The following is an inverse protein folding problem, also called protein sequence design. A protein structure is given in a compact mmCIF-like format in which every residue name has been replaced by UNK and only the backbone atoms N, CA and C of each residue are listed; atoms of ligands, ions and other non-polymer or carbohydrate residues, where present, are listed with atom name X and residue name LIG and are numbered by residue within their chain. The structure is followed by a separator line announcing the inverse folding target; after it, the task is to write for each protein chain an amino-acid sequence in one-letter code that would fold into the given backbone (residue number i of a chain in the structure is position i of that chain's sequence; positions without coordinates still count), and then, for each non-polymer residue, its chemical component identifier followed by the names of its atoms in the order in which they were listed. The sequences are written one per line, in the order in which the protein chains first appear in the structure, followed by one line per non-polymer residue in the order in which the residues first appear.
data_IF_957720461540
#
_entry.id   IF_957720461540
#
_cell.length_a   1.000
_cell.length_b   1.000
_cell.length_c   1.000
_cell.angle_alpha   90.00
_cell.angle_beta   90.00
_cell.angle_gamma   90.00
#
_symmetry.space_group_name_H-M   'P 1'
#
loop_
_entity.id
_entity.type
_entity.pdbx_description
1 polymer ?
#
# COMPACT_ATOMS: atom_id res chain seq x y z
N UNK A 1 -1.31 28.25 3.04
CA UNK A 1 -1.82 26.80 1.88
C UNK A 1 -1.36 27.79 0.76
N UNK A 2 -0.81 26.71 -0.52
CA UNK A 2 -0.53 27.21 -1.87
C UNK A 2 -2.03 27.29 -2.39
N UNK A 3 -2.71 28.01 -3.39
CA UNK A 3 -3.46 27.67 -4.04
C UNK A 3 -3.68 26.81 -4.34
N UNK A 4 -4.83 26.20 -4.69
CA UNK A 4 -5.49 24.76 -5.46
C UNK A 4 -5.08 24.15 -6.74
N UNK A 5 -4.49 24.99 -7.64
CA UNK A 5 -4.04 25.18 -9.34
C UNK A 5 -2.74 25.15 -10.02
N UNK A 6 -1.74 25.64 -8.25
CA UNK A 6 -0.32 25.36 -9.09
C UNK A 6 0.29 23.96 -9.61
N UNK A 7 0.82 24.09 -10.85
CA UNK A 7 1.63 22.70 -10.94
C UNK A 7 2.91 22.50 -10.20
N UNK A 8 2.26 21.47 -9.41
CA UNK A 8 3.73 21.20 -8.28
C UNK A 8 4.39 20.33 -9.06
N UNK A 9 5.32 20.25 -8.50
CA UNK A 9 6.19 19.44 -9.26
C UNK A 9 6.64 17.74 -8.37
N UNK A 10 6.01 17.26 -8.32
CA UNK A 10 5.77 15.75 -7.62
C UNK A 10 7.29 15.46 -6.86
N UNK A 11 7.35 14.97 -6.05
CA UNK A 11 8.51 14.73 -5.15
C UNK A 11 8.87 13.36 -6.20
N UNK A 12 10.12 13.16 -5.72
CA UNK A 12 10.98 11.46 -6.27
C UNK A 12 9.90 10.29 -5.46
N UNK A 13 10.04 9.30 -6.35
CA UNK A 13 9.35 7.97 -5.48
C UNK A 13 10.23 7.62 -4.80
N UNK A 14 9.63 6.72 -3.25
CA UNK A 14 10.22 6.18 -2.63
C UNK A 14 11.17 5.29 -2.86
N UNK A 15 12.54 4.93 -2.71
CA UNK A 15 13.00 3.92 -3.29
C UNK A 15 12.85 2.39 -2.78
N UNK A 16 12.65 1.82 -3.16
CA UNK A 16 12.40 0.36 -3.37
C UNK A 16 13.82 -0.55 -2.36
N UNK A 17 13.72 0.11 -0.68
CA UNK A 17 14.90 -1.32 -0.38
C UNK A 17 14.24 -2.59 0.08
N UNK A 18 15.26 -3.23 0.59
CA UNK A 18 14.90 -4.87 0.37
C UNK A 18 14.22 -4.56 1.91
N UNK A 19 14.65 -4.20 2.72
CA UNK A 19 14.32 -3.46 4.23
C UNK A 19 12.95 -3.42 4.12
N UNK A 20 12.19 -2.82 3.35
CA UNK A 20 10.74 -2.48 3.13
C UNK A 20 10.40 -3.41 2.31
N UNK A 21 10.94 -3.56 1.17
CA UNK A 21 9.91 -4.69 -0.18
C UNK A 21 10.14 -6.38 0.55
N UNK A 22 10.94 -6.97 1.00
CA UNK A 22 10.74 -8.06 1.46
C UNK A 22 9.68 -8.43 2.55
N UNK A 23 9.52 -8.34 3.53
CA UNK A 23 8.69 -8.36 4.37
C UNK A 23 7.44 -8.46 3.87
N UNK A 24 6.92 -7.30 2.96
CA UNK A 24 5.78 -7.34 1.93
C UNK A 24 5.74 -8.33 1.36
N UNK A 25 7.16 -8.75 0.48
CA UNK A 25 6.55 -10.17 -0.29
C UNK A 25 6.31 -11.21 0.39
N UNK A 26 7.17 -11.17 1.67
CA UNK A 26 6.63 -12.63 1.97
C UNK A 26 5.48 -12.97 2.50
N UNK A 27 5.33 -11.59 3.07
CA UNK A 27 3.92 -11.84 3.54
C UNK A 27 2.64 -11.63 2.85
N UNK A 28 2.90 -11.13 1.62
CA UNK A 28 2.22 -11.50 0.19
C UNK A 28 1.85 -13.12 -0.13
N UNK A 29 3.14 -13.96 -0.15
CA UNK A 29 3.25 -15.19 -0.39
C UNK A 29 2.70 -16.27 0.64
N UNK A 30 2.56 -16.06 2.09
CA UNK A 30 2.71 -16.34 2.83
C UNK A 30 0.77 -16.17 2.96
N UNK A 31 0.24 -15.30 2.56
CA UNK A 31 -1.16 -14.95 2.75
C UNK A 31 -1.91 -15.21 1.67
N UNK A 32 -1.34 -14.80 0.83
CA UNK A 32 -1.97 -15.26 -0.90
C UNK A 32 -1.51 -16.09 -1.63
N UNK A 33 -0.27 -16.18 -1.59
CA UNK A 33 0.46 -17.15 -2.27
C UNK A 33 0.88 -16.61 -3.90
N UNK A 34 0.97 -15.63 -3.97
CA UNK A 34 1.12 -14.16 -5.34
C UNK A 34 2.58 -13.24 -5.45
N UNK A 35 3.11 -13.48 -5.71
CA UNK A 35 4.59 -11.93 -6.36
C UNK A 35 3.99 -10.98 -6.16
N UNK A 36 5.10 -10.00 -5.50
CA UNK A 36 4.31 -8.24 -5.26
C UNK A 36 5.11 -7.62 -6.75
N UNK A 37 4.01 -6.85 -7.70
CA UNK A 37 4.95 -6.34 -8.46
C UNK A 37 4.86 -4.71 -7.90
N UNK A 38 5.85 -4.29 -8.04
CA UNK A 38 5.57 -2.46 -8.08
C UNK A 38 5.59 -1.84 -8.94
N UNK A 39 4.12 -0.48 -8.88
CA UNK A 39 3.87 0.00 -9.84
C UNK A 39 3.73 1.05 -9.56
N UNK A 40 3.34 2.50 -9.91
CA UNK A 40 2.48 3.88 -9.95
C UNK A 40 1.63 4.49 -10.29
N UNK A 41 0.80 4.46 -9.12
CA UNK A 41 -0.50 4.89 -9.80
C UNK A 41 -0.24 6.36 -10.03
N UNK A 42 -1.50 6.94 -10.80
CA UNK A 42 -1.48 8.05 -11.06
C UNK A 42 -2.57 8.71 -10.31
N UNK A 43 -2.69 8.08 -9.30
CA UNK A 43 -4.00 8.57 -8.43
C UNK A 43 -3.21 9.91 -7.21
N UNK A 44 -3.76 10.46 -6.20
CA UNK A 44 -3.58 11.49 -5.66
C UNK A 44 -3.37 10.77 -4.32
N UNK A 45 -2.49 10.39 -3.49
CA UNK A 45 -2.02 9.80 -2.50
C UNK A 45 -1.37 10.75 -1.49
N UNK A 46 -1.70 10.59 -0.08
CA UNK A 46 -1.13 11.47 0.88
C UNK A 46 0.30 11.16 1.33
N UNK A 47 1.22 9.96 0.69
CA UNK A 47 2.39 10.14 0.40
C UNK A 47 2.91 10.72 -0.98
N UNK A 48 2.20 11.78 -1.20
CA UNK A 48 2.85 13.02 -2.09
C UNK A 48 3.64 13.95 -0.84
N UNK A 49 2.33 14.49 -0.11
CA UNK A 49 2.85 15.23 1.24
C UNK A 49 3.78 14.68 2.17
N UNK A 50 3.84 13.33 2.38
CA UNK A 50 4.72 13.02 3.32
C UNK A 50 6.47 13.16 2.56
N UNK A 51 5.98 12.51 1.26
CA UNK A 51 7.48 12.55 0.09
C UNK A 51 8.35 13.88 0.11
N UNK A 52 7.13 14.50 -0.21
CA UNK A 52 7.54 15.90 0.12
C UNK A 52 8.34 16.79 1.58
N UNK A 53 8.11 15.90 2.37
CA UNK A 53 8.71 16.59 3.91
C UNK A 53 9.37 15.28 4.25
N UNK A 54 10.15 14.46 2.78
CA UNK A 54 11.80 13.68 3.33
C UNK A 54 10.77 12.46 3.56
N UNK A 55 9.99 12.00 4.34
CA UNK A 55 9.39 10.45 4.71
C UNK A 55 9.25 9.95 3.41
N UNK A 56 9.62 8.98 3.44
CA UNK A 56 9.98 7.57 2.44
C UNK A 56 7.99 7.17 2.60
N UNK A 57 7.92 6.57 2.18
CA UNK A 57 6.14 6.39 2.05
C UNK A 57 6.00 5.38 1.04
N UNK A 58 4.86 4.31 0.97
CA UNK A 58 4.81 3.20 0.26
C UNK A 58 3.47 2.96 0.41
N UNK A 59 2.62 2.75 -0.88
CA UNK A 59 1.22 2.32 -0.75
C UNK A 59 1.50 0.42 -1.08
N UNK A 60 0.59 0.08 0.24
CA UNK A 60 0.34 -1.19 0.11
C UNK A 60 -0.76 -2.00 0.78
N UNK A 61 -1.45 -3.23 0.40
CA UNK A 61 -2.47 -3.27 1.05
C UNK A 61 -2.77 -4.64 0.72
N UNK A 62 -3.57 -5.31 1.75
CA UNK A 62 -3.95 -6.81 1.74
C UNK A 62 -5.11 -6.86 1.13
N UNK A 63 -6.07 -6.03 0.18
CA UNK A 63 -7.38 -5.84 0.01
C UNK A 63 -7.27 -6.68 -1.33
N UNK A 64 -7.35 -7.51 -1.85
CA UNK A 64 -7.57 -8.72 -3.08
C UNK A 64 -8.79 -8.13 -3.30
N UNK A 65 -8.94 -7.99 -4.78
CA UNK A 65 -10.46 -7.80 -5.45
C UNK A 65 -10.27 -8.11 -7.17
N UNK A 66 -11.88 -8.37 -7.65
CA UNK A 66 -11.59 -8.33 -9.29
C UNK A 66 -11.28 -6.96 -9.84
N UNK A 67 -9.71 -7.68 -10.81
CA UNK A 67 -9.27 -6.62 -11.63
C UNK A 67 -10.24 -6.13 -12.02
N UNK A 68 -11.34 -6.39 -12.73
CA UNK A 68 -12.40 -6.47 -13.31
C UNK A 68 -13.55 -5.47 -12.59
N UNK A 69 -13.33 -5.47 -11.28
CA UNK A 69 -14.66 -5.00 -10.58
C UNK A 69 -14.33 -3.70 -9.79
N UNK A 70 -13.63 -2.69 -10.41
CA UNK A 70 -13.32 -1.85 -9.88
C UNK A 70 -14.10 -1.06 -9.65
N UNK A 71 -14.58 -0.86 -7.90
CA UNK A 71 -15.51 0.41 -7.83
C UNK A 71 -15.57 1.90 -6.90
N UNK A 72 -14.31 1.75 -6.57
CA UNK A 72 -13.72 2.76 -5.23
C UNK A 72 -14.50 4.07 -5.64
N UNK A 73 -14.98 4.67 -5.04
CA UNK A 73 -15.23 5.99 -4.71
C UNK A 73 -16.87 6.10 -5.54
N UNK A 74 -17.70 4.83 -6.32
CA UNK A 74 -19.04 4.54 -6.72
C UNK A 74 -19.83 4.29 -5.48
N UNK A 75 -21.03 4.62 -6.20
CA UNK A 75 -22.39 4.49 -5.40
C UNK A 75 -22.56 2.97 -4.73
N UNK A 76 -22.10 1.68 -5.38
CA UNK A 76 -21.75 0.57 -5.14
C UNK A 76 -20.84 0.33 -4.56
N UNK A 77 -19.99 1.02 -4.06
CA UNK A 77 -18.67 0.76 -3.56
C UNK A 77 -18.60 -0.08 -3.12
N UNK A 78 -17.67 -1.26 -2.67
CA UNK A 78 -17.96 -2.93 -2.01
C UNK A 78 -16.73 -3.85 -1.76
N UNK A 79 -16.44 -4.51 -1.00
CA UNK A 79 -15.56 -5.58 -1.65
C UNK A 79 -16.10 -6.82 -0.67
N UNK A 80 -15.14 -8.00 -1.17
CA UNK A 80 -15.08 -9.25 -0.59
C UNK A 80 -14.86 -9.56 0.86
N UNK A 81 -16.16 -9.97 1.68
CA UNK A 81 -15.47 -10.23 3.33
C UNK A 81 -14.41 -10.89 3.58
N UNK A 82 -14.06 -12.05 2.53
CA UNK A 82 -12.47 -12.51 2.75
C UNK A 82 -11.08 -11.42 2.90
N UNK A 83 -11.39 -10.35 2.06
CA UNK A 83 -10.25 -9.42 1.65
C UNK A 83 -10.56 -8.43 2.87
N UNK A 84 -11.75 -8.48 3.40
CA UNK A 84 -11.69 -7.33 4.73
C UNK A 84 -10.73 -8.30 5.71
N UNK A 85 -10.79 -9.25 5.77
CA UNK A 85 -10.21 -9.72 6.88
C UNK A 85 -8.62 -9.51 6.78
N UNK A 86 -8.34 -9.98 5.53
CA UNK A 86 -6.84 -10.56 5.31
C UNK A 86 -6.08 -9.10 4.66
N UNK A 87 -7.07 -7.99 4.53
CA UNK A 87 -6.32 -6.48 4.75
C UNK A 87 -6.49 -5.51 5.63
N UNK A 88 -6.99 -6.40 7.06
CA UNK A 88 -6.38 -5.97 8.03
C UNK A 88 -4.70 -7.34 8.63
N UNK A 89 -5.22 -7.93 8.36
CA UNK A 89 -4.08 -9.21 8.41
C UNK A 89 -2.50 -8.70 7.91
N UNK A 90 -2.45 -8.30 6.82
CA UNK A 90 -1.66 -7.69 6.16
C UNK A 90 -0.87 -6.77 6.48
N UNK A 91 -1.46 -5.42 6.60
CA UNK A 91 -1.20 -4.43 7.00
C UNK A 91 -0.24 -4.71 9.07
N UNK A 92 -1.18 -5.71 9.68
CA UNK A 92 -0.73 -5.92 11.04
C UNK A 92 0.58 -6.30 11.07
N UNK A 93 0.61 -7.59 10.34
CA UNK A 93 1.92 -8.58 10.28
C UNK A 93 3.19 -7.67 9.38
N UNK A 94 2.83 -6.93 8.47
CA UNK A 94 4.07 -6.18 7.95
C UNK A 94 4.44 -4.93 9.54
N UNK A 95 3.66 -4.18 9.79
CA UNK A 95 3.66 -3.71 11.04
C UNK A 95 4.66 -4.17 12.07
N UNK A 96 4.17 -5.73 12.48
CA UNK A 96 5.04 -6.00 13.76
C UNK A 96 6.33 -6.69 13.13
N UNK A 97 6.56 -6.77 11.50
CA UNK A 97 7.97 -6.89 11.00
C UNK A 97 8.87 -5.59 11.33
N UNK A 98 8.18 -4.81 10.90
CA UNK A 98 9.31 -3.66 10.20
C UNK A 98 9.70 -3.09 11.91
N UNK A 99 8.74 -3.62 13.02
CA UNK A 99 8.70 -3.43 14.18
C UNK A 99 9.77 -4.21 15.44
N UNK A 100 10.32 -4.92 14.48
CA UNK A 100 11.06 -6.04 15.35
C UNK A 100 10.62 -7.10 16.06
N UNK A 101 9.17 -6.93 15.55
CA UNK A 101 8.44 -8.48 16.15
C UNK A 101 8.76 -9.39 15.31
N UNK A 102 9.03 -10.93 16.15
CA UNK A 102 9.20 -12.07 15.22
C UNK A 102 7.89 -12.34 15.11
N UNK A 103 8.15 -13.29 13.52
CA UNK A 103 6.66 -13.46 12.96
C UNK A 103 5.94 -14.20 14.06
N UNK A 104 4.62 -13.84 14.44
CA UNK A 104 3.85 -14.89 14.51
C UNK A 104 3.80 -16.09 14.13
N UNK A 105 4.36 -17.13 15.14
CA UNK A 105 4.23 -18.47 15.14
C UNK A 105 2.82 -19.36 14.75
#
# INVERSE_FOLDING_TARGET
LAPANEPSVPPPPSALTPAVMEPIGDIARELFGVPVVPFMSTGATDGRFLRSAGIPTYGVSGLLGDPNDVRSHGRDERMLVKSFYDGQEFPWRLVRRLAGGAPAS
#
